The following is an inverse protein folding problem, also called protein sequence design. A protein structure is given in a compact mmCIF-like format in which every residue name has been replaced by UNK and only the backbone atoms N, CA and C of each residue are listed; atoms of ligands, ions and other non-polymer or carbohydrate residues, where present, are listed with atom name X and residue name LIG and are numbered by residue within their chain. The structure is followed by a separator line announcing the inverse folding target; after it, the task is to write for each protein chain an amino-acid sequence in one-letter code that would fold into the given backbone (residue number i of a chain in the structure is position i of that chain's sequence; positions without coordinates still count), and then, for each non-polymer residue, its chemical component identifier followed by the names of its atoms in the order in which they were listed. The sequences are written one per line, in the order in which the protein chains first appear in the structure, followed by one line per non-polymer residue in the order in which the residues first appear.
data_IF_908891895183
#
_entry.id   IF_908891895183
#
_cell.length_a   1.000
_cell.length_b   1.000
_cell.length_c   1.000
_cell.angle_alpha   90.00
_cell.angle_beta   90.00
_cell.angle_gamma   90.00
#
_symmetry.space_group_name_H-M   'P 1'
#
loop_
_entity.id
_entity.type
_entity.pdbx_description
1 polymer ?
#
# COMPACT_ATOMS: atom_id res chain seq x y z
N UNK A 1 0.07 -0.64 -11.61
CA UNK A 1 -0.44 -1.95 -12.09
C UNK A 1 0.42 -2.48 -13.38
N UNK A 2 -0.20 -3.57 -14.05
CA UNK A 2 0.76 -4.22 -15.14
C UNK A 2 0.68 -3.42 -16.43
N UNK A 3 -0.34 -2.91 -16.34
CA UNK A 3 -0.66 -1.61 -17.54
C UNK A 3 0.10 -0.16 -17.58
N UNK A 4 0.11 0.22 -16.50
CA UNK A 4 1.21 1.23 -16.13
C UNK A 4 2.19 1.05 -16.40
N UNK A 5 3.06 -0.13 -15.89
CA UNK A 5 4.19 -0.59 -16.24
C UNK A 5 4.67 -0.63 -17.74
N UNK A 6 3.71 -1.14 -18.51
CA UNK A 6 3.44 -1.35 -20.08
C UNK A 6 4.00 -0.14 -20.36
N UNK A 7 3.44 0.45 -20.51
CA UNK A 7 2.93 2.17 -20.76
C UNK A 7 4.53 3.10 -20.69
N UNK A 8 4.71 2.72 -19.16
CA UNK A 8 6.31 3.57 -18.99
C UNK A 8 7.28 2.65 -19.80
N UNK A 9 7.75 1.22 -19.80
CA UNK A 9 8.57 1.17 -20.05
C UNK A 9 8.49 0.51 -21.39
N UNK A 10 7.55 0.39 -22.25
CA UNK A 10 7.24 0.24 -23.27
C UNK A 10 7.28 -1.66 -23.96
N UNK A 11 7.40 -2.11 -23.16
CA UNK A 11 7.47 -3.75 -22.80
C UNK A 11 6.43 -4.54 -22.17
N UNK A 12 6.15 -5.86 -22.89
CA UNK A 12 4.91 -6.63 -21.86
C UNK A 12 5.77 -6.98 -20.72
N UNK A 13 5.19 -6.81 -19.64
CA UNK A 13 5.94 -7.10 -18.07
C UNK A 13 5.57 -8.63 -18.06
N UNK A 14 4.74 -8.73 -18.23
CA UNK A 14 4.23 -10.61 -17.31
C UNK A 14 4.99 -11.17 -16.60
N UNK A 15 5.92 -11.41 -17.75
CA UNK A 15 7.18 -12.76 -17.67
C UNK A 15 8.39 -12.55 -16.94
N UNK A 16 8.22 -10.67 -16.45
CA UNK A 16 9.75 -10.49 -15.91
C UNK A 16 9.16 -10.08 -14.46
N UNK A 17 7.68 -10.01 -13.96
CA UNK A 17 6.84 -9.73 -13.11
C UNK A 17 6.86 -11.01 -12.45
N UNK A 18 6.43 -12.33 -12.73
CA UNK A 18 6.31 -13.21 -12.40
C UNK A 18 7.65 -13.82 -12.07
N UNK A 19 8.99 -13.59 -12.93
CA UNK A 19 10.31 -14.20 -12.48
C UNK A 19 10.59 -13.33 -10.93
N UNK A 20 10.32 -11.40 -10.56
CA UNK A 20 10.54 -10.74 -9.54
C UNK A 20 9.56 -11.16 -8.58
N UNK A 21 8.78 -11.89 -8.98
CA UNK A 21 7.87 -12.56 -7.89
C UNK A 21 7.93 -13.17 -7.41
N UNK A 22 8.17 -14.53 -8.26
CA UNK A 22 8.34 -15.97 -7.80
C UNK A 22 9.47 -16.70 -7.49
N UNK A 23 10.71 -16.11 -8.19
CA UNK A 23 11.71 -16.03 -8.23
C UNK A 23 12.91 -15.54 -7.31
N UNK A 24 12.85 -14.23 -7.25
CA UNK A 24 13.79 -13.27 -6.55
C UNK A 24 13.26 -12.84 -5.75
N UNK A 25 12.04 -13.09 -5.30
CA UNK A 25 10.96 -12.60 -4.04
C UNK A 25 11.01 -11.05 -4.19
N UNK A 26 11.81 -10.12 -4.71
CA UNK A 26 12.02 -8.52 -5.05
C UNK A 26 10.60 -7.79 -4.72
N UNK A 27 9.38 -8.39 -5.77
CA UNK A 27 7.84 -7.70 -5.29
C UNK A 27 6.87 -8.16 -5.19
N UNK A 28 5.90 -7.97 -4.93
CA UNK A 28 4.95 -8.19 -4.16
C UNK A 28 3.65 -7.89 -4.68
N UNK A 29 2.16 -9.27 -5.22
CA UNK A 29 1.32 -8.48 -6.24
C UNK A 29 0.18 -8.52 -4.97
N UNK A 30 -0.55 -7.21 -5.18
CA UNK A 30 -1.77 -7.07 -3.80
C UNK A 30 -3.03 -6.74 -4.74
N UNK A 31 -3.86 -7.01 -4.25
CA UNK A 31 -5.11 -7.61 -4.40
C UNK A 31 -6.10 -6.58 -3.85
N UNK A 32 -6.98 -5.69 -3.71
CA UNK A 32 -8.30 -5.00 -2.90
C UNK A 32 -9.08 -5.91 -2.20
N UNK A 33 -9.37 -6.06 -1.16
CA UNK A 33 -10.34 -6.85 -0.37
C UNK A 33 -11.28 -7.07 -0.94
N UNK A 34 -12.05 -8.20 -1.35
CA UNK A 34 -13.12 -8.86 -2.12
C UNK A 34 -12.74 -8.81 -3.49
N UNK A 35 -11.41 -8.53 -3.77
CA UNK A 35 -11.42 -8.96 -4.87
C UNK A 35 -11.67 -10.36 -5.68
N UNK A 36 -11.71 -10.90 -6.56
CA UNK A 36 -11.44 -12.45 -6.99
C UNK A 36 -9.87 -12.68 -7.21
N UNK A 37 -9.80 -13.50 -7.31
CA UNK A 37 -8.96 -14.56 -7.52
C UNK A 37 -8.31 -14.11 -9.19
N UNK A 38 -9.14 -13.97 -9.93
CA UNK A 38 -8.71 -13.49 -11.63
C UNK A 38 -9.07 -12.22 -11.50
N UNK A 39 -8.96 -11.06 -10.56
CA UNK A 39 -9.40 -9.94 -10.74
C UNK A 39 -8.39 -9.45 -11.49
N UNK A 40 -7.79 -8.61 -12.40
CA UNK A 40 -7.02 -7.88 -12.97
C UNK A 40 -6.78 -6.73 -12.68
N UNK A 41 -7.52 -6.07 -11.31
CA UNK A 41 -7.06 -4.48 -10.39
C UNK A 41 -6.11 -5.39 -9.79
N UNK A 42 -4.81 -5.07 -10.14
CA UNK A 42 -3.60 -5.69 -9.56
C UNK A 42 -2.66 -4.60 -9.11
N UNK A 43 -2.06 -4.09 -7.71
CA UNK A 43 -0.93 -3.41 -7.51
C UNK A 43 0.28 -3.88 -7.60
N UNK A 44 1.83 -3.51 -7.52
CA UNK A 44 2.47 -4.51 -7.79
C UNK A 44 3.38 -3.61 -6.39
N UNK A 45 4.16 -4.17 -5.59
CA UNK A 45 5.11 -3.10 -4.78
C UNK A 45 6.42 -3.73 -4.70
N UNK A 46 7.34 -3.37 -4.03
CA UNK A 46 8.77 -3.72 -4.15
C UNK A 46 8.82 -3.89 -2.45
N UNK A 47 9.04 -5.05 -2.39
CA UNK A 47 9.43 -5.86 -0.40
C UNK A 47 10.40 -5.06 0.10
N UNK A 48 11.43 -4.78 -0.27
CA UNK A 48 12.68 -4.11 0.30
C UNK A 48 12.73 -2.89 0.39
N UNK A 49 12.62 -2.62 1.73
CA UNK A 49 12.68 -0.94 1.86
C UNK A 49 13.82 -0.27 1.19
N UNK A 50 15.06 -0.78 1.28
CA UNK A 50 16.40 -0.40 0.75
C UNK A 50 15.93 0.15 -0.44
N UNK A 51 15.26 -1.33 -1.42
CA UNK A 51 14.98 -1.17 -2.44
C UNK A 51 14.60 0.14 -2.92
N UNK A 52 12.88 0.14 -2.32
CA UNK A 52 12.02 0.90 -2.84
C UNK A 52 12.90 2.37 -2.39
N UNK A 53 13.52 2.59 -1.49
CA UNK A 53 14.33 4.08 -1.15
C UNK A 53 15.49 4.14 -2.57
N UNK A 54 15.77 3.37 -2.97
CA UNK A 54 17.00 3.21 -3.87
C UNK A 54 16.31 3.51 -5.38
N UNK A 55 15.47 2.83 -5.59
CA UNK A 55 15.18 2.87 -7.04
C UNK A 55 14.34 4.67 -6.96
N UNK A 56 13.35 5.03 -5.62
CA UNK A 56 12.58 6.53 -6.05
C UNK A 56 13.80 7.47 -6.29
N UNK A 57 15.11 7.19 -5.27
CA UNK A 57 15.60 8.61 -4.60
C UNK A 57 17.34 8.50 -5.35
N UNK A 58 17.52 7.70 -5.71
CA UNK A 58 19.05 7.35 -6.19
C UNK A 58 19.23 6.65 -7.49
N UNK A 59 18.60 5.44 -7.86
CA UNK A 59 18.71 4.95 -9.29
C UNK A 59 17.80 6.36 -10.24
N UNK A 60 16.63 6.84 -9.85
CA UNK A 60 16.07 7.63 -10.69
C UNK A 60 16.58 8.94 -10.91
N UNK A 61 17.89 9.47 -10.26
CA UNK A 61 19.13 10.66 -10.48
C UNK A 61 20.31 10.24 -10.12
N UNK A 62 20.46 9.16 -10.79
CA UNK A 62 22.11 8.16 -10.85
C UNK A 62 22.83 9.10 -11.51
N UNK A 63 22.40 10.40 -12.39
CA UNK A 63 23.64 10.86 -12.94
C UNK A 63 23.90 12.07 -12.65
N UNK A 64 23.44 12.76 -11.24
CA UNK A 64 23.06 13.35 -10.47
C UNK A 64 24.46 12.91 -8.91
N UNK A 65 24.22 11.07 -8.82
CA UNK A 65 24.84 10.99 -8.19
C UNK A 65 26.11 11.08 -8.21
N UNK A 66 26.90 10.36 -9.52
CA UNK A 66 28.09 10.36 -10.52
C UNK A 66 28.53 11.39 -10.57
N UNK A 67 28.19 12.82 -10.53
CA UNK A 67 28.70 14.08 -10.61
C UNK A 67 29.01 14.64 -9.06
N UNK A 68 28.74 13.96 -8.05
CA UNK A 68 28.71 14.62 -6.89
C UNK A 68 27.91 15.18 -6.48
N UNK A 69 26.42 15.90 -6.90
CA UNK A 69 25.53 16.84 -7.02
C UNK A 69 24.38 16.06 -5.79
N UNK A 70 24.74 16.41 -4.50
CA UNK A 70 24.43 15.73 -3.11
C UNK A 70 23.18 16.69 -2.92
N UNK A 71 23.24 17.87 -3.52
CA UNK A 71 22.50 18.93 -3.00
C UNK A 71 21.25 18.96 -3.55
N UNK A 72 21.11 18.62 -4.96
CA UNK A 72 19.95 17.91 -5.79
C UNK A 72 19.01 17.03 -5.17
N UNK A 73 20.27 15.97 -5.03
CA UNK A 73 19.50 14.46 -4.20
C UNK A 73 17.98 14.83 -3.14
N UNK A 74 19.19 15.52 -2.43
CA UNK A 74 18.69 15.72 -1.13
C UNK A 74 17.05 17.23 -1.40
N UNK A 75 17.04 17.58 -2.31
CA UNK A 75 16.02 18.56 -2.84
C UNK A 75 15.26 17.96 -2.96
N UNK A 76 15.33 16.76 -3.60
CA UNK A 76 14.50 15.90 -4.29
C UNK A 76 13.65 14.83 -3.31
N UNK A 77 14.60 14.64 -2.24
CA UNK A 77 14.00 13.35 -1.06
C UNK A 77 13.27 14.20 -0.69
N UNK A 78 13.41 15.49 -0.09
CA UNK A 78 12.74 16.53 1.30
C UNK A 78 11.38 16.87 0.32
N UNK A 79 11.64 16.93 -1.17
CA UNK A 79 10.28 17.54 -1.30
C UNK A 79 9.40 16.09 -1.85
N UNK A 80 9.60 15.08 -1.71
CA UNK A 80 8.78 13.79 -2.22
C UNK A 80 8.61 12.67 -1.21
N UNK A 81 9.57 13.45 0.01
CA UNK A 81 9.30 12.45 1.76
C UNK A 81 7.93 11.91 2.25
N UNK A 82 6.97 13.03 2.37
CA UNK A 82 5.76 13.10 3.00
C UNK A 82 5.47 11.71 2.03
N UNK A 83 5.31 11.99 0.37
CA UNK A 83 4.40 10.61 -0.16
C UNK A 83 5.39 9.68 0.11
N UNK A 84 6.42 9.29 0.26
CA UNK A 84 7.45 8.00 0.39
C UNK A 84 7.17 7.61 1.77
N UNK A 85 6.77 8.17 2.63
CA UNK A 85 7.11 8.26 4.04
C UNK A 85 5.32 7.40 4.29
N UNK A 86 4.18 8.32 3.94
CA UNK A 86 3.25 7.76 4.09
C UNK A 86 3.20 6.27 3.50
N UNK A 87 3.68 5.92 3.14
CA UNK A 87 3.30 4.59 2.14
C UNK A 87 4.15 3.84 2.64
N UNK A 88 5.19 3.90 3.63
CA UNK A 88 6.16 3.06 4.25
C UNK A 88 5.51 2.82 5.08
N UNK A 89 4.69 3.75 6.01
CA UNK A 89 3.61 3.86 7.20
C UNK A 89 2.67 2.82 6.94
N UNK A 90 1.98 3.24 5.81
CA UNK A 90 0.58 2.56 5.56
C UNK A 90 1.22 0.67 5.63
N UNK A 91 2.40 0.39 5.26
CA UNK A 91 3.33 -1.00 4.92
C UNK A 91 3.52 -1.35 6.09
N UNK A 92 3.62 -0.62 6.90
CA UNK A 92 4.70 -0.73 8.60
C UNK A 92 3.04 -1.11 9.45
N UNK A 93 2.24 -0.55 9.31
CA UNK A 93 0.90 -0.78 10.22
C UNK A 93 0.23 -1.90 9.85
N UNK A 94 0.20 -2.38 8.57
CA UNK A 94 -0.15 -3.73 8.07
C UNK A 94 0.47 -4.56 8.77
N UNK A 95 1.60 -4.66 8.48
CA UNK A 95 2.72 -5.71 9.00
C UNK A 95 2.55 -5.57 10.60
N UNK A 96 2.47 -4.62 11.49
CA UNK A 96 2.16 -4.93 12.96
C UNK A 96 0.94 -5.66 13.31
N UNK A 97 -0.58 -4.99 12.40
CA UNK A 97 -1.26 -5.93 12.19
C UNK A 97 -1.33 -7.35 11.62
N UNK A 98 -0.29 -7.93 10.97
CA UNK A 98 -0.34 -9.40 10.69
C UNK A 98 0.62 -10.04 11.32
N UNK A 99 1.72 -9.04 12.02
CA UNK A 99 2.02 -9.72 12.88
C UNK A 99 1.33 -10.05 14.47
N UNK A 100 0.38 -9.24 14.88
CA UNK A 100 -0.54 -9.80 15.90
C UNK A 100 -0.99 -11.33 15.97
N UNK A 101 -0.72 -11.77 14.82
CA UNK A 101 -1.73 -13.35 14.93
C UNK A 101 -2.81 -13.00 14.81
N UNK A 102 -3.37 -12.08 15.26
CA UNK A 102 -5.57 -12.16 15.13
C UNK A 102 -6.21 -12.16 13.91
N UNK A 103 -5.56 -11.86 13.17
CA UNK A 103 -6.02 -11.54 12.03
C UNK A 103 -5.72 -12.44 10.80
N UNK A 104 -6.30 -13.50 10.20
CA UNK A 104 -6.31 -14.33 8.89
C UNK A 104 -6.13 -13.30 7.56
N UNK A 105 -6.52 -11.92 7.67
CA UNK A 105 -6.50 -11.29 6.21
C UNK A 105 -5.97 -10.28 7.10
N UNK A 106 -4.98 -9.25 6.62
CA UNK A 106 -4.21 -8.33 6.69
C UNK A 106 -4.07 -7.47 4.80
N UNK A 107 -4.89 -6.63 4.53
CA UNK A 107 -4.91 -5.97 3.42
C UNK A 107 -5.32 -4.58 3.19
N UNK A 108 -5.67 -3.79 2.31
CA UNK A 108 -5.96 -2.81 2.20
C UNK A 108 -7.18 -3.01 0.80
N UNK A 109 -7.94 -2.10 0.32
CA UNK A 109 -9.23 -1.64 -0.56
C UNK A 109 -8.90 -0.55 -1.42
N UNK A 110 -8.85 -1.02 -3.23
CA UNK A 110 -9.34 0.48 -3.46
C UNK A 110 -9.90 -0.13 -4.95
N UNK A 111 -10.34 1.23 -5.49
CA UNK A 111 -11.36 0.89 -6.71
C UNK A 111 -10.59 1.14 -7.52
N UNK A 112 -11.39 0.43 -8.93
CA UNK A 112 -10.52 0.51 -10.09
C UNK A 112 -10.52 2.25 -10.40
N UNK A 113 -9.09 2.98 -10.90
CA UNK A 113 -9.07 3.72 -10.73
C UNK A 113 -8.82 5.22 -9.80
N UNK A 114 -8.52 4.36 -8.09
CA UNK A 114 -8.12 4.60 -6.98
C UNK A 114 -9.27 5.52 -6.62
N UNK A 115 -10.15 5.89 -6.80
CA UNK A 115 -11.58 6.41 -6.68
C UNK A 115 -11.49 6.50 -5.22
N UNK A 116 -11.80 5.55 -4.41
CA UNK A 116 -11.72 4.90 -3.13
C UNK A 116 -11.13 3.81 -2.41
N UNK A 117 -9.63 4.38 -1.97
CA UNK A 117 -9.06 3.98 -1.15
C UNK A 117 -9.05 3.62 0.32
N UNK A 118 -8.54 2.61 0.50
CA UNK A 118 -9.10 2.52 2.53
C UNK A 118 -7.49 1.39 2.74
N UNK A 119 -6.76 2.30 3.68
CA UNK A 119 -5.05 1.94 3.84
C UNK A 119 -4.83 0.66 4.32
N UNK A 120 -5.80 -0.09 5.54
CA UNK A 120 -5.74 -0.97 6.18
C UNK A 120 -7.86 -1.75 5.96
N UNK A 121 -7.45 -3.23 5.93
CA UNK A 121 -8.53 -3.48 5.93
C UNK A 121 -7.91 -4.95 7.33
N UNK A 122 -8.68 -5.60 7.98
CA UNK A 122 -7.85 -6.24 8.98
C UNK A 122 -9.40 -7.33 9.12
N UNK A 123 -9.35 -8.43 9.09
CA UNK A 123 -10.50 -10.02 8.96
C UNK A 123 -9.99 -10.88 10.27
N UNK A 124 -10.65 -10.86 10.79
CA UNK A 124 -10.64 -11.89 11.66
C UNK A 124 -12.25 -12.79 11.58
N UNK A 125 -11.98 -14.02 11.28
CA UNK A 125 -12.45 -15.02 10.96
C UNK A 125 -13.45 -15.76 12.13
N UNK A 126 -12.64 -15.89 13.17
CA UNK A 126 -12.48 -16.63 13.87
C UNK A 126 -13.90 -15.46 15.21
N UNK A 127 -13.59 -14.32 15.31
CA UNK A 127 -14.03 -13.78 16.36
C UNK A 127 -15.10 -12.65 15.75
N UNK A 128 -15.11 -12.80 14.44
CA UNK A 128 -16.41 -12.38 13.34
C UNK A 128 -16.29 -10.44 13.89
N UNK A 129 -14.74 -10.01 13.06
CA UNK A 129 -14.49 -9.07 13.43
C UNK A 129 -13.54 -8.98 12.00
N UNK A 130 -14.08 -7.24 11.75
CA UNK A 130 -13.50 -6.75 10.46
C UNK A 130 -12.75 -5.39 11.16
N UNK A 131 -12.07 -4.97 10.93
CA UNK A 131 -10.99 -3.45 11.27
C UNK A 131 -11.02 -2.96 9.83
N UNK A 132 -11.62 -2.04 9.98
CA UNK A 132 -11.02 -0.78 8.66
C UNK A 132 -10.62 0.61 8.92
N UNK A 133 -9.18 0.62 8.45
CA UNK A 133 -8.15 1.85 9.08
C UNK A 133 -8.04 2.65 7.68
N UNK A 134 -7.56 4.07 8.68
CA UNK A 134 -6.99 5.29 7.12
C UNK A 134 -5.90 5.48 8.23
N UNK A 135 -4.67 5.27 7.56
CA UNK A 135 -3.25 6.11 7.82
C UNK A 135 -3.14 7.06 7.88
N UNK A 136 -2.12 8.08 8.71
CA UNK A 136 -2.00 8.98 8.18
C UNK A 136 -0.72 9.53 8.95
N UNK A 137 0.27 10.15 8.29
CA UNK A 137 1.62 10.91 8.98
C UNK A 137 1.46 11.57 10.10
N UNK A 138 0.67 12.23 10.22
CA UNK A 138 -0.15 12.79 11.29
C UNK A 138 -1.78 13.03 11.88
N UNK A 139 -1.60 12.45 13.15
CA UNK A 139 -3.39 12.04 13.39
C UNK A 139 -4.33 13.46 13.47
N UNK A 140 -3.93 14.16 13.09
CA UNK A 140 -4.58 15.94 12.33
C UNK A 140 -5.61 15.73 11.13
N UNK A 141 -4.88 14.82 10.65
CA UNK A 141 -5.16 14.65 8.97
C UNK A 141 -6.50 13.66 8.71
N UNK A 142 -6.66 12.49 9.68
CA UNK A 142 -7.22 11.66 10.15
C UNK A 142 -8.42 12.25 9.59
N UNK A 143 -9.53 11.38 9.01
CA UNK A 143 -11.15 11.99 8.76
C UNK A 143 -11.46 11.07 8.65
N UNK A 144 -12.37 10.30 9.74
CA UNK A 144 -13.33 9.46 10.21
C UNK A 144 -14.43 9.04 9.77
N UNK A 145 -14.77 10.80 9.45
CA UNK A 145 -16.12 10.29 8.46
C UNK A 145 -16.13 10.22 7.25
N UNK A 146 -15.10 10.49 6.77
CA UNK A 146 -14.79 10.53 4.80
C UNK A 146 -14.70 8.66 4.57
N UNK A 147 -13.57 8.21 5.66
CA UNK A 147 -13.30 6.80 6.20
C UNK A 147 -14.81 6.20 5.99
N UNK A 148 -15.63 6.23 6.53
CA UNK A 148 -16.77 5.45 6.77
C UNK A 148 -17.81 5.67 5.44
N UNK A 149 -17.37 6.74 4.71
CA UNK A 149 -17.95 7.01 3.67
C UNK A 149 -17.75 6.09 2.08
N UNK A 150 -15.84 5.97 2.13
CA UNK A 150 -15.11 5.13 1.58
C UNK A 150 -15.85 3.78 1.81
N UNK A 151 -15.74 3.51 3.08
CA UNK A 151 -15.98 2.31 3.71
C UNK A 151 -17.75 1.22 2.94
N UNK A 152 -18.49 2.18 2.80
CA UNK A 152 -20.14 1.73 2.79
C UNK A 152 -20.76 0.76 2.03
N UNK A 153 -19.53 0.46 0.98
CA UNK A 153 -20.03 -0.57 0.15
C UNK A 153 -19.49 -2.03 0.87
N UNK A 154 -18.21 -1.91 1.36
CA UNK A 154 -17.47 -3.07 1.91
C UNK A 154 -18.54 -3.32 3.39
N UNK A 155 -19.25 -2.18 4.42
CA UNK A 155 -20.14 -2.34 5.43
C UNK A 155 -20.99 -3.00 5.08
N UNK A 156 -21.93 -2.65 3.43
CA UNK A 156 -23.11 -3.45 2.77
C UNK A 156 -23.48 -4.83 3.23
N UNK A 157 -22.28 -5.08 2.82
CA UNK A 157 -21.60 -6.85 1.96
C UNK A 157 -21.24 -6.84 3.31
N UNK A 158 -20.27 -6.63 4.11
CA UNK A 158 -19.92 -7.35 4.65
C UNK A 158 -20.43 -7.56 6.78
N UNK A 159 -21.27 -6.48 6.84
CA UNK A 159 -22.29 -6.17 8.23
C UNK A 159 -23.22 -7.40 8.98
N UNK A 160 -23.48 -8.47 8.10
CA UNK A 160 -24.06 -9.18 8.82
C UNK A 160 -23.21 -10.22 8.99
N UNK A 161 -21.92 -10.40 8.46
CA UNK A 161 -20.97 -11.50 9.18
C UNK A 161 -19.82 -11.18 10.04
N UNK A 162 -19.69 -9.72 10.41
CA UNK A 162 -18.52 -9.44 11.02
C UNK A 162 -19.24 -7.79 11.41
N UNK A 163 -18.66 -7.94 12.74
CA UNK A 163 -18.66 -6.80 13.81
C UNK A 163 -17.77 -5.90 13.36
N UNK A 164 -18.06 -4.48 12.79
CA UNK A 164 -16.95 -3.53 12.09
C UNK A 164 -16.49 -2.39 13.14
N UNK A 165 -14.97 -2.25 12.97
CA UNK A 165 -14.60 -1.37 13.94
C UNK A 165 -13.84 -0.66 12.96
N UNK A 166 -13.49 0.59 12.95
CA UNK A 166 -13.04 1.71 12.26
C UNK A 166 -11.79 2.26 13.14
N UNK A 167 -10.93 2.59 12.91
CA UNK A 167 -9.58 2.98 13.52
C UNK A 167 -8.80 3.83 12.62
N UNK A 168 -8.24 5.31 12.97
CA UNK A 168 -7.37 6.11 12.74
C UNK A 168 -5.99 5.92 13.21
N UNK A 169 -4.92 6.04 12.62
CA UNK A 169 -3.58 5.14 12.71
C UNK A 169 -2.55 6.42 11.96
N UNK A 170 -1.77 6.78 13.10
CA UNK A 170 -1.02 7.76 12.82
C UNK A 170 0.85 7.17 12.90
N UNK A 171 1.68 8.20 13.38
CA UNK A 171 2.78 7.87 13.36
C UNK A 171 3.16 7.97 14.80
N UNK A 172 1.82 8.38 15.71
CA UNK A 172 1.95 8.32 17.31
C UNK A 172 1.68 6.75 17.81
N UNK A 173 1.15 5.68 16.61
CA UNK A 173 0.87 4.72 16.92
C UNK A 173 1.83 3.93 16.87
N UNK A 174 3.44 4.40 16.24
CA UNK A 174 4.23 2.93 16.16
C UNK A 174 4.68 2.87 16.74
#
# INVERSE_FOLDING_TARGET
TRGDIKSYTGVEPGGYLDKLEKEYEIIYRSRPYLASEQSHNVKYGIRDNFLRFWFRFVQKYISAVEIGNTDYILNKMQSDYDTYSGMVLEQYMRQKYAETGMYNIVTNYWERGGQNEIDLIAVDDADHRLVIGEIKRQAQRLDMNLLKEKAKDIVARQRRHYTIEFVGLSMDDM
#
